data_IF_700087386387
#
_entry.id   IF_700087386387
#
_cell.length_a   1.000
_cell.length_b   1.000
_cell.length_c   1.000
_cell.angle_alpha   90.00
_cell.angle_beta   90.00
_cell.angle_gamma   90.00
#
_symmetry.space_group_name_H-M   'P 1'
#
loop_
_entity.id
_entity.type
_entity.pdbx_description
1 polymer ?
#
# COMPACT_ATOMS: atom_id res chain seq x y z
N UNK A 1 41.20 25.27 -26.23
CA UNK A 1 40.82 25.67 -25.38
C UNK A 1 39.53 26.45 -25.30
N UNK A 2 38.89 26.24 -24.81
CA UNK A 2 38.80 26.12 -22.69
C UNK A 2 37.21 26.28 -22.12
N UNK A 3 37.54 24.86 -21.57
CA UNK A 3 36.95 24.84 -20.25
C UNK A 3 37.17 26.04 -19.63
N UNK A 4 35.10 26.20 -18.94
CA UNK A 4 35.16 26.16 -17.44
C UNK A 4 33.51 26.67 -17.62
N UNK A 5 33.20 26.14 -16.21
CA UNK A 5 32.08 25.83 -15.92
C UNK A 5 30.96 26.93 -15.12
N UNK A 6 29.52 26.68 -15.08
CA UNK A 6 28.57 27.49 -14.30
C UNK A 6 28.33 26.71 -12.61
N UNK A 7 28.96 27.54 -11.61
CA UNK A 7 28.64 26.86 -9.87
C UNK A 7 27.38 26.60 -9.82
N UNK A 8 26.97 25.19 -9.32
CA UNK A 8 26.73 25.18 -7.43
C UNK A 8 26.92 26.49 -6.68
N UNK A 9 25.54 26.44 -6.68
CA UNK A 9 25.25 26.47 -4.77
C UNK A 9 23.72 26.65 -4.21
N UNK A 10 22.67 25.73 -3.69
CA UNK A 10 23.15 25.90 -2.29
C UNK A 10 21.44 25.52 -1.65
N UNK A 11 20.94 24.68 -1.47
CA UNK A 11 20.03 24.90 0.28
C UNK A 11 20.40 23.20 0.62
N UNK A 12 20.91 23.14 1.62
CA UNK A 12 20.56 21.99 2.85
C UNK A 12 19.45 22.16 3.72
N UNK A 13 19.06 21.32 3.67
CA UNK A 13 17.61 20.84 4.83
C UNK A 13 17.25 19.86 5.05
N UNK A 14 18.79 18.81 6.00
CA UNK A 14 18.13 17.96 6.32
C UNK A 14 18.04 17.82 7.76
N UNK A 15 16.85 17.53 7.99
CA UNK A 15 15.93 17.63 8.97
C UNK A 15 16.30 16.32 9.42
N UNK A 16 17.16 16.01 10.60
CA UNK A 16 17.51 14.60 11.44
C UNK A 16 15.77 14.38 11.83
N UNK A 17 15.83 13.16 11.83
CA UNK A 17 15.18 12.46 12.82
C UNK A 17 15.43 11.75 14.06
N UNK A 18 14.63 11.93 15.20
CA UNK A 18 16.18 10.46 16.32
C UNK A 18 15.49 9.11 15.96
N UNK A 19 16.69 8.19 16.01
CA UNK A 19 16.65 7.27 15.71
C UNK A 19 16.54 6.49 17.17
N UNK A 20 14.82 6.41 17.99
CA UNK A 20 15.26 5.79 19.11
C UNK A 20 15.28 4.28 19.26
N UNK A 21 16.34 3.86 19.95
CA UNK A 21 16.84 2.80 20.27
C UNK A 21 16.08 1.87 20.58
N UNK A 22 16.07 0.49 20.03
CA UNK A 22 15.42 -0.81 20.88
C UNK A 22 16.09 -1.29 21.93
N UNK A 23 15.88 -1.69 23.26
CA UNK A 23 16.51 -2.66 23.66
C UNK A 23 16.14 -4.04 23.25
N UNK A 24 17.24 -4.79 22.98
CA UNK A 24 17.33 -6.26 23.08
C UNK A 24 17.46 -6.42 24.40
N UNK A 25 16.44 -7.26 25.15
CA UNK A 25 16.67 -8.22 26.79
C UNK A 25 16.71 -10.08 25.87
N UNK A 26 17.99 -10.03 26.47
CA UNK A 26 18.12 -11.72 26.17
C UNK A 26 17.09 -12.18 27.68
N UNK A 27 17.41 -13.35 27.54
CA UNK A 27 17.15 -14.01 28.74
C UNK A 27 17.78 -14.34 29.33
N UNK A 28 18.53 -14.48 30.89
CA UNK A 28 19.79 -14.75 31.69
C UNK A 28 18.80 -16.16 32.08
N UNK A 29 19.33 -17.46 32.24
CA UNK A 29 18.91 -18.00 33.29
C UNK A 29 19.31 -18.05 34.22
N UNK A 30 18.96 -17.84 35.94
CA UNK A 30 19.42 -18.09 36.60
C UNK A 30 18.65 -18.97 37.63
N UNK A 31 18.76 -20.32 38.85
CA UNK A 31 18.42 -20.84 39.33
C UNK A 31 18.39 -19.85 40.55
N UNK A 32 17.54 -20.31 41.15
CA UNK A 32 16.68 -21.04 42.84
C UNK A 32 17.24 -20.11 44.55
N UNK A 33 16.79 -19.84 44.69
CA UNK A 33 16.94 -19.70 46.58
C UNK A 33 15.52 -19.52 46.73
N UNK A 34 14.96 -20.68 48.13
CA UNK A 34 14.45 -21.27 48.79
C UNK A 34 14.18 -20.09 49.74
N UNK A 35 12.70 -19.12 50.05
CA UNK A 35 12.50 -17.97 50.88
C UNK A 35 10.93 -18.73 51.52
N UNK A 36 10.92 -19.48 52.42
CA UNK A 36 9.65 -19.37 53.42
C UNK A 36 8.31 -18.76 52.88
N UNK A 37 7.59 -19.63 52.88
CA UNK A 37 6.04 -19.16 52.71
C UNK A 37 5.53 -18.20 54.00
N UNK A 38 4.80 -17.43 54.15
CA UNK A 38 4.06 -16.97 55.28
C UNK A 38 2.87 -16.54 54.75
N UNK A 39 2.28 -17.56 54.40
CA UNK A 39 0.43 -17.16 54.37
C UNK A 39 0.36 -16.00 55.96
N UNK A 40 0.06 -14.04 55.03
CA UNK A 40 -0.51 -13.71 55.83
C UNK A 40 -1.81 -12.87 54.91
N UNK A 41 -2.91 -13.56 55.54
CA UNK A 41 -3.98 -13.03 54.89
C UNK A 41 -4.29 -11.91 54.11
N UNK A 42 -4.59 -11.19 53.52
CA UNK A 42 -5.18 -9.93 53.06
C UNK A 42 -5.84 -10.12 51.47
N UNK A 43 -7.28 -10.39 51.84
CA UNK A 43 -8.44 -10.32 50.58
C UNK A 43 -8.84 -8.99 50.02
N UNK A 44 -8.04 -7.95 49.18
CA UNK A 44 -9.12 -7.13 48.81
C UNK A 44 -8.65 -7.07 46.97
N UNK A 45 -9.29 -6.57 46.50
CA UNK A 45 -9.63 -5.93 45.42
C UNK A 45 -9.01 -6.72 44.06
N UNK A 46 -9.31 -7.78 43.20
CA UNK A 46 -8.85 -7.78 42.00
C UNK A 46 -10.59 -7.79 41.25
N UNK A 47 -10.87 -6.26 41.08
CA UNK A 47 -11.84 -6.05 40.04
C UNK A 47 -11.53 -4.73 39.46
N UNK A 48 -11.90 -4.66 38.55
CA UNK A 48 -11.87 -3.33 36.83
C UNK A 48 -10.49 -3.47 36.98
N UNK A 49 -10.13 -4.38 35.54
CA UNK A 49 -9.20 -3.61 34.21
C UNK A 49 -10.73 -3.77 33.32
N UNK A 50 -11.17 -2.72 33.18
CA UNK A 50 -12.28 -2.80 32.01
C UNK A 50 -11.24 -3.02 30.75
N UNK A 51 -11.45 -3.36 29.77
CA UNK A 51 -10.82 -3.05 28.61
C UNK A 51 -11.34 -2.29 28.06
N UNK A 52 -10.92 -1.18 27.85
CA UNK A 52 -11.77 0.19 27.00
C UNK A 52 -11.81 -0.34 26.06
N UNK A 53 -13.17 -0.73 25.32
CA UNK A 53 -13.78 -0.66 24.17
C UNK A 53 -13.55 0.10 22.99
N UNK A 54 -12.36 -0.04 22.35
CA UNK A 54 -12.46 0.78 21.05
C UNK A 54 -13.70 0.78 20.31
N UNK A 55 -14.34 1.74 20.38
CA UNK A 55 -15.48 1.64 19.01
C UNK A 55 -14.99 1.71 17.78
N UNK A 56 -15.17 0.44 17.78
CA UNK A 56 -15.25 -0.71 16.38
C UNK A 56 -15.21 0.56 15.37
N UNK A 57 -14.70 0.98 14.45
CA UNK A 57 -15.15 2.07 13.55
C UNK A 57 -16.03 1.02 12.14
N UNK A 58 -16.93 1.72 11.75
CA UNK A 58 -18.36 1.33 10.93
C UNK A 58 -17.86 0.40 10.28
N UNK A 59 -17.91 -0.83 10.02
CA UNK A 59 -17.71 -1.53 9.11
C UNK A 59 -18.06 -0.92 7.73
N UNK A 60 -18.02 0.06 6.97
CA UNK A 60 -18.43 0.69 5.33
C UNK A 60 -18.71 -0.63 4.38
N UNK A 61 -19.99 -0.92 4.38
CA UNK A 61 -20.11 -1.78 3.50
C UNK A 61 -19.44 -1.88 2.21
N UNK A 62 -18.77 -2.01 1.48
CA UNK A 62 -18.29 -1.86 0.34
C UNK A 62 -19.02 -2.21 -0.79
N UNK A 63 -19.83 -0.95 -0.95
CA UNK A 63 -20.54 -1.28 -2.31
C UNK A 63 -19.71 -1.82 -3.99
N UNK A 64 -20.73 -2.63 -4.78
CA UNK A 64 -20.09 -3.40 -5.79
C UNK A 64 -19.87 -2.42 -6.73
N UNK A 65 -19.19 -2.87 -8.00
CA UNK A 65 -19.56 -2.37 -9.37
C UNK A 65 -20.25 -0.55 -9.89
N UNK A 66 -20.11 -0.55 -10.20
CA UNK A 66 -21.00 1.49 -10.63
C UNK A 66 -21.18 1.60 -9.38
N UNK A 67 -22.41 1.15 -8.35
CA UNK A 67 -22.00 2.32 -7.12
C UNK A 67 -20.78 2.29 -6.16
N UNK A 68 -20.02 1.06 -6.26
CA UNK A 68 -18.85 0.95 -5.41
C UNK A 68 -17.87 2.23 -6.32
N UNK A 69 -17.70 2.13 -7.50
CA UNK A 69 -17.11 3.40 -8.24
C UNK A 69 -17.60 4.39 -8.06
N UNK A 70 -18.61 4.91 -8.08
CA UNK A 70 -19.20 6.27 -7.52
C UNK A 70 -18.65 6.73 -6.16
N UNK A 71 -18.88 5.89 -5.13
CA UNK A 71 -18.28 5.79 -3.64
C UNK A 71 -17.36 5.98 -3.25
N UNK A 72 -16.06 5.02 -4.08
CA UNK A 72 -14.56 5.70 -4.30
C UNK A 72 -14.22 6.89 -4.52
N UNK A 73 -15.19 7.86 -6.19
CA UNK A 73 -14.71 8.78 -6.42
C UNK A 73 -15.27 10.37 -5.80
N UNK A 74 -16.75 10.01 -5.06
CA UNK A 74 -17.22 11.28 -3.68
C UNK A 74 -16.23 10.80 -2.55
N UNK A 75 -15.31 9.67 -2.17
CA UNK A 75 -14.66 9.60 -1.00
C UNK A 75 -13.48 10.56 -1.03
N UNK A 76 -12.61 10.21 -2.48
CA UNK A 76 -11.40 10.95 -3.16
C UNK A 76 -11.69 12.54 -3.31
N UNK A 77 -12.88 12.92 -3.49
CA UNK A 77 -13.31 13.99 -3.67
C UNK A 77 -13.56 14.82 -2.48
N UNK A 78 -14.01 14.28 -1.34
CA UNK A 78 -13.86 15.18 0.27
C UNK A 78 -12.46 15.33 0.46
N UNK A 79 -11.74 14.00 0.30
CA UNK A 79 -10.18 13.73 0.74
C UNK A 79 -9.60 14.98 -0.41
N UNK A 80 -9.58 15.26 -1.37
CA UNK A 80 -9.22 16.32 -2.14
C UNK A 80 -9.55 17.86 -1.95
N UNK A 81 -10.86 17.75 -1.56
CA UNK A 81 -11.56 19.47 -1.20
C UNK A 81 -10.68 19.45 0.27
N UNK A 82 -10.48 18.84 1.14
CA UNK A 82 -10.00 19.14 2.61
C UNK A 82 -8.43 18.86 2.47
N UNK A 83 -7.72 18.66 1.23
CA UNK A 83 -6.44 19.04 1.27
C UNK A 83 -6.33 20.32 0.50
N UNK A 84 -7.41 20.60 -0.08
CA UNK A 84 -7.09 22.31 -0.98
C UNK A 84 -6.44 22.01 -2.32
N UNK A 85 -6.62 20.61 -2.71
CA UNK A 85 -5.83 20.27 -4.50
C UNK A 85 -7.00 20.68 -5.56
N UNK A 86 -7.34 22.06 -5.49
CA UNK A 86 -7.98 22.06 -6.81
C UNK A 86 -8.44 21.90 -8.04
N UNK A 87 -6.86 21.55 -8.63
CA UNK A 87 -7.09 20.62 -9.93
C UNK A 87 -7.50 19.18 -9.95
N UNK A 88 -7.15 18.23 -8.80
CA UNK A 88 -7.59 16.95 -8.29
C UNK A 88 -9.29 17.20 -8.19
N UNK A 89 -9.55 18.21 -7.47
CA UNK A 89 -11.02 18.54 -6.94
C UNK A 89 -11.91 18.17 -8.53
N UNK A 90 -11.36 19.28 -9.73
CA UNK A 90 -12.15 19.40 -10.46
C UNK A 90 -12.24 18.03 -11.73
N UNK A 91 -10.80 17.51 -11.44
CA UNK A 91 -10.97 15.97 -12.24
C UNK A 91 -11.73 14.90 -12.04
N UNK A 92 -11.91 15.34 -10.14
CA UNK A 92 -12.64 14.47 -9.89
C UNK A 92 -14.30 14.39 -9.73
N UNK A 93 -14.71 15.63 -10.01
CA UNK A 93 -16.16 15.70 -10.22
C UNK A 93 -16.32 15.79 -11.86
N UNK A 94 -15.64 15.97 -12.60
CA UNK A 94 -15.48 15.16 -14.12
C UNK A 94 -16.17 13.78 -14.01
N UNK A 95 -14.95 12.93 -13.31
CA UNK A 95 -14.97 11.64 -13.26
C UNK A 95 -16.57 11.36 -12.79
N UNK A 96 -17.17 12.04 -11.51
CA UNK A 96 -17.97 11.89 -10.82
C UNK A 96 -19.46 11.74 -11.72
N UNK A 97 -19.75 12.73 -12.62
CA UNK A 97 -20.11 13.64 -13.95
C UNK A 97 -20.42 12.02 -14.88
N UNK A 98 -19.18 11.44 -15.26
CA UNK A 98 -18.94 10.66 -15.98
C UNK A 98 -19.42 9.12 -15.55
N UNK A 99 -19.62 9.31 -14.13
CA UNK A 99 -19.91 7.63 -13.87
C UNK A 99 -21.22 7.96 -13.84
N UNK A 100 -21.71 9.01 -13.71
CA UNK A 100 -23.51 8.87 -14.20
C UNK A 100 -24.16 7.62 -15.47
N UNK A 101 -23.13 7.73 -16.17
CA UNK A 101 -23.45 7.10 -17.17
C UNK A 101 -22.81 5.18 -17.01
N UNK A 102 -22.57 5.00 -16.12
CA UNK A 102 -22.31 4.03 -15.54
C UNK A 102 -23.34 2.92 -15.68
N UNK A 103 -22.34 1.97 -16.43
CA UNK A 103 -23.41 0.33 -16.33
C UNK A 103 -22.22 -0.61 -15.96
N UNK A 104 -23.08 -1.13 -14.97
CA UNK A 104 -22.17 -2.73 -14.82
C UNK A 104 -21.59 -3.87 -15.70
N UNK A 105 -22.20 -3.87 -16.55
CA UNK A 105 -22.19 -4.60 -17.79
C UNK A 105 -20.86 -3.91 -18.11
N UNK A 106 -21.36 -2.61 -18.74
CA UNK A 106 -19.62 -1.69 -19.64
C UNK A 106 -18.74 -1.70 -18.43
N UNK A 107 -18.74 -1.46 -17.24
CA UNK A 107 -17.44 -1.34 -16.03
C UNK A 107 -17.19 -2.93 -16.67
N UNK A 108 -17.45 -4.11 -16.10
CA UNK A 108 -16.77 -5.20 -16.28
C UNK A 108 -16.40 -5.90 -17.27
N UNK A 109 -17.28 -4.99 -18.86
CA UNK A 109 -16.16 -5.06 -19.69
C UNK A 109 -14.80 -4.34 -19.87
N UNK A 110 -14.79 -3.24 -19.04
CA UNK A 110 -13.42 -2.54 -19.36
C UNK A 110 -12.84 -3.18 -18.91
N UNK A 111 -13.14 -3.51 -16.87
CA UNK A 111 -11.96 -4.70 -16.43
C UNK A 111 -11.56 -5.41 -16.82
N UNK A 112 -12.72 -6.24 -17.72
CA UNK A 112 -11.57 -7.42 -18.17
C UNK A 112 -11.25 -7.31 -19.40
N UNK A 113 -11.00 -5.86 -20.39
CA UNK A 113 -9.65 -5.37 -21.30
C UNK A 113 -8.68 -5.23 -20.01
N UNK A 114 -8.59 -4.23 -18.93
CA UNK A 114 -7.51 -4.45 -18.66
C UNK A 114 -6.78 -5.42 -18.03
N UNK A 115 -7.93 -6.77 -17.57
CA UNK A 115 -7.14 -8.24 -17.52
C UNK A 115 -6.78 -8.96 -18.86
N UNK A 116 -6.99 -8.66 -19.69
CA UNK A 116 -6.71 -9.08 -21.36
C UNK A 116 -5.39 -8.17 -21.76
N UNK A 117 -5.37 -7.27 -21.22
CA UNK A 117 -3.82 -6.23 -21.54
C UNK A 117 -2.76 -6.73 -20.75
N UNK A 118 -3.01 -6.77 -19.32
CA UNK A 118 -2.02 -6.97 -18.57
C UNK A 118 -1.57 -8.67 -18.62
N UNK A 119 -2.29 -9.34 -19.17
CA UNK A 119 -1.93 -11.26 -19.46
C UNK A 119 -0.82 -10.61 -20.57
N UNK A 120 -1.46 -10.05 -21.87
CA UNK A 120 -0.55 -9.65 -22.85
C UNK A 120 0.86 -9.53 -22.69
N UNK A 121 1.29 -8.49 -21.20
CA UNK A 121 2.01 -7.81 -21.00
C UNK A 121 2.77 -8.55 -20.25
N UNK A 122 2.12 -9.40 -19.69
CA UNK A 122 3.09 -10.50 -18.84
C UNK A 122 3.95 -11.37 -20.30
N UNK A 123 3.29 -11.92 -20.91
CA UNK A 123 3.75 -13.08 -22.26
C UNK A 123 5.10 -11.55 -22.65
N UNK A 124 4.66 -10.67 -22.56
CA UNK A 124 6.03 -9.80 -23.86
C UNK A 124 7.47 -9.83 -22.81
N UNK A 125 6.44 -9.46 -21.11
CA UNK A 125 8.02 -9.64 -20.55
C UNK A 125 8.73 -10.83 -20.01
N UNK A 126 7.92 -11.91 -20.55
CA UNK A 126 8.70 -13.67 -20.39
C UNK A 126 9.20 -14.04 -21.42
N UNK A 127 8.87 -12.94 -22.98
CA UNK A 127 9.92 -13.14 -24.22
C UNK A 127 10.75 -12.14 -24.22
N UNK A 128 10.89 -11.03 -23.16
CA UNK A 128 11.80 -10.50 -23.21
C UNK A 128 12.64 -10.70 -21.98
N UNK A 129 12.43 -11.48 -21.05
CA UNK A 129 13.02 -12.36 -20.47
C UNK A 129 14.47 -13.43 -20.67
N UNK A 130 13.23 -14.19 -21.71
CA UNK A 130 13.72 -15.29 -22.27
C UNK A 130 15.01 -14.82 -23.51
N UNK A 131 14.58 -14.14 -23.89
CA UNK A 131 16.30 -12.85 -24.90
C UNK A 131 17.10 -12.44 -24.21
N UNK A 132 17.02 -11.97 -22.91
CA UNK A 132 18.57 -11.46 -22.54
C UNK A 132 18.63 -12.50 -21.44
N UNK A 133 18.38 -13.99 -21.12
CA UNK A 133 18.55 -14.49 -20.98
C UNK A 133 19.63 -15.55 -21.67
N UNK A 134 19.26 -15.97 -23.25
CA UNK A 134 20.09 -16.13 -23.88
C UNK A 134 21.17 -15.27 -24.58
N UNK A 135 21.12 -13.79 -24.23
CA UNK A 135 22.27 -12.66 -24.18
C UNK A 135 23.71 -12.56 -23.13
N UNK A 136 22.80 -13.51 -21.95
CA UNK A 136 24.12 -13.69 -21.05
C UNK A 136 24.06 -12.62 -20.04
N UNK A 137 23.74 -11.46 -19.99
CA UNK A 137 23.64 -9.94 -19.09
C UNK A 137 23.26 -10.01 -17.95
N UNK A 138 23.96 -10.21 -17.51
CA UNK A 138 23.32 -10.18 -15.46
C UNK A 138 22.49 -9.30 -15.31
N UNK A 139 22.85 -7.87 -15.24
CA UNK A 139 22.09 -6.45 -15.59
C UNK A 139 20.72 -6.30 -15.95
N UNK A 140 21.17 -7.13 -17.39
CA UNK A 140 19.96 -6.92 -18.17
C UNK A 140 18.82 -8.04 -17.73
N UNK A 141 19.26 -9.28 -17.48
CA UNK A 141 18.38 -9.98 -16.67
C UNK A 141 17.64 -9.54 -15.62
N UNK A 142 18.27 -8.90 -14.60
CA UNK A 142 17.84 -8.81 -13.45
C UNK A 142 16.80 -7.75 -13.59
N UNK A 143 16.61 -6.68 -14.65
CA UNK A 143 15.82 -5.58 -14.73
C UNK A 143 14.42 -6.34 -15.89
N UNK A 144 14.65 -7.39 -16.33
CA UNK A 144 13.83 -8.13 -17.01
C UNK A 144 12.96 -8.67 -16.12
N UNK A 145 13.50 -9.71 -15.15
CA UNK A 145 12.75 -10.00 -14.06
C UNK A 145 11.80 -9.24 -13.32
N UNK A 146 12.10 -7.91 -13.05
CA UNK A 146 11.67 -7.12 -12.10
C UNK A 146 10.43 -6.72 -12.99
N UNK A 147 10.28 -6.27 -14.49
CA UNK A 147 10.01 -5.98 -14.95
C UNK A 147 8.61 -7.28 -15.37
N UNK A 148 8.73 -7.93 -15.44
CA UNK A 148 7.80 -9.63 -15.23
C UNK A 148 7.35 -9.83 -14.30
N UNK A 149 7.78 -9.31 -12.67
CA UNK A 149 6.90 -9.72 -11.50
C UNK A 149 6.11 -8.50 -11.05
N UNK A 150 6.71 -7.16 -11.78
CA UNK A 150 5.81 -6.01 -11.65
C UNK A 150 4.50 -6.32 -12.96
N UNK A 151 4.39 -6.77 -14.26
CA UNK A 151 4.03 -7.16 -14.84
C UNK A 151 2.39 -8.17 -14.52
N UNK A 152 3.54 -9.71 -13.37
CA UNK A 152 2.42 -10.28 -12.76
C UNK A 152 1.37 -9.61 -11.26
N UNK A 153 2.18 -8.84 -10.93
CA UNK A 153 1.28 -8.02 -9.96
C UNK A 153 0.61 -7.07 -10.61
N UNK A 154 0.47 -6.69 -11.66
CA UNK A 154 -0.50 -5.76 -12.11
C UNK A 154 -1.53 -6.80 -12.90
N UNK A 155 -1.30 -7.57 -13.27
CA UNK A 155 -2.03 -8.48 -13.94
C UNK A 155 -2.87 -9.10 -12.55
N UNK A 156 -2.61 -9.13 -11.49
CA UNK A 156 -3.61 -9.80 -10.21
C UNK A 156 -3.85 -8.83 -9.52
N UNK A 157 -3.45 -7.54 -9.71
CA UNK A 157 -3.90 -6.07 -9.76
C UNK A 157 -5.62 -6.20 -10.56
N UNK A 158 -5.28 -6.19 -11.56
CA UNK A 158 -6.27 -6.55 -12.59
C UNK A 158 -7.60 -7.38 -12.44
N UNK A 159 -6.99 -8.86 -12.12
CA UNK A 159 -7.97 -10.13 -11.75
C UNK A 159 -8.77 -9.50 -10.83
N UNK A 160 -8.01 -9.07 -9.46
CA UNK A 160 -9.08 -8.25 -7.82
C UNK A 160 -10.00 -7.59 -8.37
N UNK A 161 -9.74 -6.15 -9.23
CA UNK A 161 -10.05 -4.74 -9.36
C UNK A 161 -12.01 -5.64 -10.68
N UNK A 162 -11.56 -7.25 -11.39
CA UNK A 162 -12.46 -7.60 -12.05
C UNK A 162 -14.04 -7.51 -11.51
N UNK A 163 -13.62 -8.05 -10.27
CA UNK A 163 -14.81 -8.27 -8.96
C UNK A 163 -15.29 -7.48 -8.14
N UNK A 164 -15.01 -6.09 -7.99
CA UNK A 164 -14.85 -5.14 -7.15
C UNK A 164 -15.76 -4.11 -7.10
#
# INVERSE_FOLDING_TARGET
MSKSPVLKNFVSLSTATPRRSIPTRSPGTDARSRGAIRHVLALAALLAWAPAHAAEPPVQERLQGCAGKKQDIERELRYARESGNKARVQGLQAALAGADQCTDAGLRQEREGKVRDAQAKVKEREDELAEKQAKGKKKDIAKAQRKLDEARADLSAAQAELYR
#
